data_IF_939407310082
#
_entry.id   IF_939407310082
#
_cell.length_a   1.000
_cell.length_b   1.000
_cell.length_c   1.000
_cell.angle_alpha   90.00
_cell.angle_beta   90.00
_cell.angle_gamma   90.00
#
_symmetry.space_group_name_H-M   'P 1'
#
loop_
_entity.id
_entity.type
_entity.pdbx_description
1 polymer ?
#
# COMPACT_ATOMS: atom_id res chain seq x y z
N UNK A 1 8.97 10.60 -12.24
CA UNK A 1 8.28 10.03 -11.04
C UNK A 1 9.31 9.47 -10.13
N UNK A 2 10.89 9.08 -10.90
CA UNK A 2 11.69 8.27 -9.74
C UNK A 2 12.49 9.30 -8.50
N UNK A 3 12.64 10.79 -8.68
CA UNK A 3 12.89 11.56 -7.99
C UNK A 3 13.00 11.06 -7.14
N UNK A 4 14.56 11.32 -6.18
CA UNK A 4 14.20 11.21 -4.64
C UNK A 4 15.30 11.10 -4.27
N UNK A 5 16.09 12.04 -2.87
CA UNK A 5 14.48 12.73 -2.26
C UNK A 5 13.97 13.72 -3.12
N UNK A 6 12.76 14.10 -2.99
CA UNK A 6 11.88 15.16 -3.29
C UNK A 6 11.85 16.34 -2.56
N UNK A 7 12.14 17.70 -2.65
CA UNK A 7 12.28 18.81 -1.67
C UNK A 7 10.63 18.82 -2.16
N UNK A 8 9.76 18.33 -1.15
CA UNK A 8 8.58 18.76 -1.12
C UNK A 8 8.09 19.29 0.64
N UNK A 9 7.37 19.88 1.27
CA UNK A 9 6.83 20.46 2.65
C UNK A 9 6.29 19.23 3.53
N UNK A 10 5.78 18.37 2.92
CA UNK A 10 4.79 17.45 3.46
C UNK A 10 5.43 15.64 2.81
N UNK A 11 6.32 15.96 2.42
CA UNK A 11 7.10 14.57 2.01
C UNK A 11 8.44 14.68 1.22
N UNK A 12 9.58 13.52 1.10
CA UNK A 12 11.00 13.02 0.30
C UNK A 12 10.68 12.23 -0.36
N UNK A 13 9.18 11.62 -0.71
CA UNK A 13 9.64 10.68 -1.44
C UNK A 13 9.28 10.46 -2.62
N UNK A 14 9.39 9.80 -3.40
CA UNK A 14 8.85 9.59 -5.14
C UNK A 14 7.93 9.34 -5.14
N UNK A 15 7.42 9.78 -6.61
CA UNK A 15 5.94 9.95 -6.66
C UNK A 15 5.84 8.37 -6.92
N UNK A 16 6.62 7.37 -7.35
CA UNK A 16 6.86 5.54 -7.53
C UNK A 16 6.24 5.27 -6.52
N UNK A 17 6.93 5.49 -5.41
CA UNK A 17 6.90 5.29 -3.80
C UNK A 17 5.61 5.69 -3.20
N UNK A 18 4.93 6.47 -3.54
CA UNK A 18 4.07 6.75 -3.16
C UNK A 18 2.52 5.94 -3.53
N UNK A 19 2.65 5.64 -5.18
CA UNK A 19 1.96 4.70 -6.11
C UNK A 19 2.07 3.51 -5.32
N UNK A 20 2.94 3.23 -5.07
CA UNK A 20 3.47 1.65 -5.08
C UNK A 20 2.89 1.75 -2.98
N UNK A 21 3.33 2.36 -2.13
CA UNK A 21 2.90 2.42 -1.00
C UNK A 21 1.77 2.37 -0.60
N UNK A 22 0.77 3.06 -1.33
CA UNK A 22 -0.57 3.17 -0.90
C UNK A 22 -1.42 2.00 -2.14
N UNK A 23 -0.90 1.45 -2.89
CA UNK A 23 -1.35 0.27 -3.68
C UNK A 23 -1.03 -1.38 -2.30
N UNK A 24 0.60 -1.25 -2.02
CA UNK A 24 0.63 -2.17 -0.51
C UNK A 24 -0.16 -1.93 0.54
N UNK A 25 -0.52 -0.96 0.99
CA UNK A 25 -1.60 -0.87 2.47
C UNK A 25 -2.26 -1.60 2.10
N UNK A 26 -3.52 -0.86 0.82
CA UNK A 26 -4.79 -1.14 0.24
C UNK A 26 -4.56 -2.71 -0.33
N UNK A 27 -3.23 -3.53 -0.68
CA UNK A 27 -3.66 -4.57 -0.67
C UNK A 27 -3.49 -6.10 0.28
N UNK A 28 -2.92 -5.43 1.13
CA UNK A 28 -2.60 -6.09 2.66
C UNK A 28 -4.04 -6.19 3.35
N UNK A 29 -4.33 -4.59 3.64
CA UNK A 29 -5.87 -4.51 4.57
C UNK A 29 -7.22 -4.93 3.72
N UNK A 30 -6.95 -4.76 2.38
CA UNK A 30 -8.06 -5.38 1.65
C UNK A 30 -7.82 -7.01 1.46
N UNK A 31 -7.05 -7.76 1.31
CA UNK A 31 -7.06 -9.00 1.09
C UNK A 31 -6.66 -10.01 2.48
N UNK A 32 -5.79 -9.26 3.00
CA UNK A 32 -5.79 -10.18 4.40
C UNK A 32 -6.37 -10.09 5.40
N UNK A 33 -6.73 -8.54 5.71
CA UNK A 33 -7.92 -8.52 7.16
C UNK A 33 -8.89 -8.04 6.74
N UNK A 34 -9.48 -7.66 5.84
CA UNK A 34 -10.76 -7.72 5.25
C UNK A 34 -11.65 -9.18 4.36
N UNK A 35 -10.77 -10.20 3.39
CA UNK A 35 -11.19 -10.74 2.89
C UNK A 35 -10.60 -12.49 2.88
N UNK A 36 -9.48 -12.16 3.86
CA UNK A 36 -8.89 -13.38 4.58
C UNK A 36 -8.56 -14.35 3.31
N UNK A 37 -8.14 -13.28 2.16
CA UNK A 37 -6.88 -14.16 1.01
C UNK A 37 -6.15 -14.16 1.14
N UNK A 38 -4.99 -14.78 0.16
CA UNK A 38 -3.47 -14.07 -0.26
C UNK A 38 -3.40 -12.93 -0.68
N UNK A 39 -2.31 -12.15 -0.99
CA UNK A 39 -2.55 -10.50 -1.39
C UNK A 39 -2.15 -10.78 -3.11
N UNK A 40 -2.39 -9.83 -4.01
CA UNK A 40 -2.37 -9.37 -4.90
C UNK A 40 -1.21 -9.36 -5.47
N UNK A 41 0.02 -8.75 -4.30
CA UNK A 41 1.67 -8.74 -4.33
C UNK A 41 1.63 -10.61 -4.60
N UNK A 42 1.32 -11.25 -3.54
CA UNK A 42 1.36 -12.89 -3.99
C UNK A 42 0.97 -13.62 -5.09
N UNK A 43 0.63 -12.88 -6.40
CA UNK A 43 0.29 -13.67 -7.54
C UNK A 43 1.15 -13.61 -8.37
N UNK A 44 1.64 -14.80 -9.13
CA UNK A 44 2.67 -15.09 -10.15
C UNK A 44 3.15 -14.50 -11.19
N UNK A 45 4.33 -13.63 -10.97
CA UNK A 45 5.24 -12.64 -11.33
C UNK A 45 4.60 -11.27 -10.81
N UNK A 46 4.10 -11.31 -10.41
CA UNK A 46 3.52 -10.02 -9.60
C UNK A 46 5.05 -9.19 -8.80
N UNK A 47 5.51 -9.56 -8.20
CA UNK A 47 6.67 -9.13 -7.65
C UNK A 47 8.16 -8.92 -8.96
N UNK A 48 8.38 -10.19 -9.90
CA UNK A 48 8.53 -10.10 -10.91
C UNK A 48 8.54 -8.87 -11.92
N UNK A 49 7.52 -8.53 -12.36
CA UNK A 49 7.09 -7.31 -13.01
C UNK A 49 7.17 -6.39 -12.01
N UNK A 50 7.01 -5.95 -11.18
CA UNK A 50 7.35 -4.92 -10.11
C UNK A 50 8.61 -4.55 -9.96
N UNK A 51 9.64 -5.31 -10.49
CA UNK A 51 11.41 -5.24 -10.19
C UNK A 51 11.64 -4.96 -8.81
N UNK A 52 11.30 -5.43 -7.91
CA UNK A 52 11.32 -5.55 -6.06
C UNK A 52 11.54 -6.17 -5.43
N UNK A 53 12.12 -6.01 -3.93
CA UNK A 53 12.09 -7.03 -3.14
C UNK A 53 11.72 -7.11 -2.18
N UNK A 54 10.97 -5.61 -2.00
CA UNK A 54 10.62 -5.32 -0.71
C UNK A 54 9.10 -5.69 -0.67
N UNK A 55 9.02 -6.73 0.06
CA UNK A 55 7.38 -6.97 -0.01
C UNK A 55 6.51 -7.21 0.87
N UNK A 56 6.80 -5.73 2.16
CA UNK A 56 6.20 -5.16 2.95
C UNK A 56 5.47 -3.74 2.70
N UNK A 57 5.13 -3.40 3.60
CA UNK A 57 3.90 -2.20 3.30
C UNK A 57 4.70 -1.13 2.97
N UNK A 58 6.15 -0.74 3.12
CA UNK A 58 7.13 0.49 2.70
C UNK A 58 6.94 1.33 4.12
N UNK A 59 6.20 1.33 5.31
CA UNK A 59 6.13 1.81 6.42
C UNK A 59 8.20 1.96 6.60
N UNK A 60 8.02 2.41 7.93
CA UNK A 60 10.04 2.35 8.25
C UNK A 60 11.10 2.01 7.43
N UNK A 61 10.63 2.30 5.87
CA UNK A 61 12.17 2.06 5.19
C UNK A 61 13.05 2.99 5.22
N UNK A 62 14.84 2.82 4.87
CA UNK A 62 15.69 3.26 5.62
C UNK A 62 16.00 4.04 4.30
N UNK A 63 16.68 5.27 3.91
CA UNK A 63 16.90 5.92 2.99
C UNK A 63 17.47 5.76 1.98
N UNK A 64 18.54 4.03 2.01
CA UNK A 64 19.20 3.43 1.27
C UNK A 64 17.65 2.46 0.51
N UNK A 65 16.88 2.06 0.99
CA UNK A 65 15.79 1.26 0.53
C UNK A 65 14.56 1.96 -0.41
N UNK A 66 14.68 3.38 -0.43
CA UNK A 66 13.53 3.75 -0.89
C UNK A 66 14.25 4.66 -1.87
N UNK A 67 15.99 4.94 -2.10
CA UNK A 67 16.87 5.28 -3.25
C UNK A 67 16.68 3.99 -3.86
N UNK A 68 16.51 2.48 -3.77
CA UNK A 68 16.26 1.47 -4.54
C UNK A 68 15.13 1.78 -4.81
N UNK A 69 14.30 1.32 -3.96
CA UNK A 69 13.39 0.77 -5.03
C UNK A 69 13.00 2.20 -5.90
N UNK A 70 12.84 3.85 -5.33
CA UNK A 70 12.54 4.46 -6.05
C UNK A 70 13.42 4.40 -7.88
N UNK A 71 14.85 4.62 -7.37
CA UNK A 71 15.35 3.71 -8.43
C UNK A 71 14.72 2.75 -9.83
N UNK A 72 14.97 1.29 -9.32
CA UNK A 72 14.47 0.04 -9.78
C UNK A 72 13.25 -0.28 -9.75
N UNK A 73 11.96 -0.11 -9.09
CA UNK A 73 10.92 -0.35 -9.07
C UNK A 73 9.76 0.38 -10.83
N UNK A 74 9.58 -1.20 -11.55
CA UNK A 74 9.08 -0.77 -13.13
C UNK A 74 7.92 -0.35 -12.95
N UNK A 75 7.52 0.84 -13.51
CA UNK A 75 6.53 1.59 -13.88
C UNK A 75 5.45 1.09 -14.55
N UNK A 76 5.87 0.17 -15.57
CA UNK A 76 4.69 -0.58 -16.07
C UNK A 76 3.96 -1.31 -15.11
N UNK A 77 4.30 -2.31 -14.48
CA UNK A 77 4.45 -3.40 -13.27
C UNK A 77 3.84 -2.58 -12.45
N UNK A 78 4.18 -1.52 -11.74
CA UNK A 78 3.55 -0.81 -10.64
C UNK A 78 2.02 -0.09 -10.97
N UNK A 79 1.78 0.68 -12.44
CA UNK A 79 0.64 0.59 -12.66
C UNK A 79 -0.14 -0.35 -13.11
N UNK A 80 0.38 -1.64 -13.36
CA UNK A 80 -0.64 -2.86 -13.86
C UNK A 80 -0.86 -3.51 -12.08
N UNK A 81 -0.08 -3.57 -11.04
CA UNK A 81 -0.11 -3.79 -9.84
C UNK A 81 -1.28 -2.96 -8.83
N UNK A 82 -1.30 -1.71 -9.06
CA UNK A 82 -1.64 -0.84 -8.38
C UNK A 82 -3.55 -1.18 -9.04
N UNK A 83 -4.21 -1.15 -10.38
CA UNK A 83 -5.08 -1.72 -11.25
C UNK A 83 -5.58 -2.99 -10.83
N UNK A 84 -4.79 -3.80 -10.32
CA UNK A 84 -4.93 -5.05 -10.39
C UNK A 84 -5.65 -5.31 -8.77
N UNK A 85 -4.93 -4.50 -7.28
CA UNK A 85 -5.50 -3.80 -6.10
C UNK A 85 -6.39 -3.37 -6.37
N UNK A 86 -6.80 -2.18 -7.06
CA UNK A 86 -8.09 -1.61 -6.89
C UNK A 86 -9.35 -2.29 -7.22
N UNK A 87 -9.04 -3.25 -8.16
CA UNK A 87 -10.21 -4.39 -8.78
C UNK A 87 -10.32 -5.08 -7.72
N UNK A 88 -8.88 -5.79 -7.32
CA UNK A 88 -9.52 -7.03 -6.18
C UNK A 88 -10.47 -6.42 -4.85
N UNK A 89 -10.27 -4.80 -4.38
CA UNK A 89 -11.15 -4.39 -3.64
C UNK A 89 -11.85 -4.11 -3.80
N UNK A 90 -12.19 -4.05 -5.65
CA UNK A 90 -13.94 -3.63 -5.54
C UNK A 90 -14.73 -5.10 -5.86
N UNK A 91 -13.98 -6.49 -6.06
CA UNK A 91 -14.43 -7.43 -5.97
C UNK A 91 -14.82 -7.43 -4.77
N UNK A 92 -14.25 -7.87 -3.16
CA UNK A 92 -14.30 -7.84 -2.06
C UNK A 92 -15.36 -6.64 -1.49
N UNK A 93 -15.86 -5.64 -2.01
CA UNK A 93 -16.49 -4.60 -1.24
C UNK A 93 -17.81 -5.22 -1.95
N UNK A 94 -17.69 -5.65 -3.31
CA UNK A 94 -19.41 -6.14 -4.02
C UNK A 94 -19.79 -7.07 -2.90
N UNK A 95 -19.05 -8.22 -3.02
CA UNK A 95 -19.62 -9.82 -2.26
C UNK A 95 -19.39 -9.58 -0.39
N UNK A 96 -19.40 -8.38 -0.36
CA UNK A 96 -19.70 -8.18 1.63
C UNK A 96 -21.18 -8.43 1.69
N UNK A 97 -21.37 -9.05 2.75
CA UNK A 97 -22.70 -9.47 3.48
C UNK A 97 -22.87 -7.78 4.57
N UNK A 98 -24.31 -7.78 4.59
CA UNK A 98 -25.16 -6.55 5.51
C UNK A 98 -24.41 -6.63 6.76
N UNK A 99 -23.59 -5.77 7.51
CA UNK A 99 -23.57 -5.65 8.91
C UNK A 99 -21.66 -6.20 9.09
N UNK A 100 -21.73 -6.83 7.77
CA UNK A 100 -19.82 -7.24 8.39
C UNK A 100 -18.82 -5.86 8.19
N UNK A 101 -19.45 -4.70 7.82
CA UNK A 101 -18.72 -3.49 7.82
C UNK A 101 -18.50 -3.03 9.24
N UNK A 102 -19.41 -3.24 10.26
CA UNK A 102 -19.35 -3.56 11.79
C UNK A 102 -18.64 -3.98 12.92
N UNK A 103 -18.35 -5.31 12.25
CA UNK A 103 -17.15 -6.57 12.62
C UNK A 103 -15.64 -6.06 12.87
N UNK A 104 -15.25 -6.66 13.58
CA UNK A 104 -13.84 -6.36 13.94
C UNK A 104 -12.91 -7.34 13.11
N UNK A 105 -11.69 -6.44 12.96
CA UNK A 105 -10.42 -7.19 12.56
C UNK A 105 -10.38 -8.34 13.29
N UNK A 106 -10.50 -9.42 13.12
CA UNK A 106 -9.90 -10.86 13.28
C UNK A 106 -8.59 -10.98 13.89
N UNK A 107 -7.71 -11.38 15.09
CA UNK A 107 -6.54 -11.02 15.32
C UNK A 107 -6.07 -12.21 14.71
N UNK A 108 -6.43 -13.33 14.38
CA UNK A 108 -5.50 -14.48 13.31
C UNK A 108 -5.06 -13.89 12.15
N UNK A 109 -6.11 -13.31 11.31
CA UNK A 109 -5.98 -12.27 10.50
C UNK A 109 -4.58 -11.24 10.47
N UNK A 110 -4.37 -10.42 11.62
CA UNK A 110 -3.58 -9.75 12.04
C UNK A 110 -1.89 -10.50 12.59
N UNK A 111 -2.11 -11.53 13.24
CA UNK A 111 -1.01 -12.62 13.43
C UNK A 111 -0.31 -12.87 11.96
N UNK A 112 -1.17 -13.48 10.67
CA UNK A 112 -0.95 -13.92 9.67
C UNK A 112 -0.11 -12.70 8.46
N UNK A 113 -0.56 -11.41 8.85
CA UNK A 113 0.27 -9.71 8.37
C UNK A 113 1.39 -10.07 8.98
N UNK A 114 1.75 -10.13 10.18
CA UNK A 114 3.33 -10.26 10.73
C UNK A 114 3.82 -11.57 10.15
N UNK A 115 3.62 -12.81 10.17
CA UNK A 115 3.94 -14.12 10.04
C UNK A 115 4.61 -13.77 8.81
N UNK A 116 3.88 -13.32 7.69
CA UNK A 116 3.90 -13.06 5.92
C UNK A 116 5.19 -12.24 5.78
N UNK A 117 6.02 -11.29 7.13
CA UNK A 117 6.38 -9.74 7.11
C UNK A 117 5.85 -8.86 6.73
N UNK A 118 4.25 -9.11 5.97
CA UNK A 118 3.94 -8.15 5.20
C UNK A 118 3.79 -6.61 5.76
N UNK A 119 4.03 -6.81 7.19
CA UNK A 119 4.22 -5.35 8.30
C UNK A 119 5.38 -5.76 8.95
N UNK A 120 6.78 -5.07 8.31
CA UNK A 120 8.53 -4.86 9.24
C UNK A 120 7.93 -5.06 11.22
N UNK A 121 8.95 -5.95 11.39
CA UNK A 121 9.07 -5.44 12.99
C UNK A 121 8.89 -3.89 13.33
N UNK A 122 10.09 -3.10 13.18
CA UNK A 122 9.76 -1.67 13.08
C UNK A 122 8.77 -1.24 13.15
N UNK A 123 7.51 -1.73 12.01
CA UNK A 123 6.82 -1.00 11.66
C UNK A 123 5.33 -1.42 12.37
N UNK A 124 5.62 -2.57 13.73
CA UNK A 124 4.81 -3.24 14.47
C UNK A 124 3.39 -2.23 14.93
N UNK A 125 3.78 -1.03 14.84
CA UNK A 125 2.69 -0.17 15.71
C UNK A 125 1.80 -0.09 14.20
N UNK A 126 2.05 -0.49 13.00
CA UNK A 126 0.74 -0.53 12.36
C UNK A 126 -0.45 -1.67 12.38
N UNK A 127 0.17 -2.65 12.53
CA UNK A 127 -1.06 -3.91 12.84
C UNK A 127 -1.48 -3.64 14.34
N UNK A 128 -0.81 -3.06 15.33
CA UNK A 128 -1.75 -2.67 16.70
C UNK A 128 -2.75 -1.66 16.15
N UNK A 129 -2.77 -0.35 15.16
CA UNK A 129 -3.82 0.11 14.77
C UNK A 129 -4.58 -0.07 13.80
N UNK A 130 -4.56 -1.25 13.08
CA UNK A 130 -5.35 -1.75 12.14
C UNK A 130 -6.09 -3.11 12.91
N UNK A 131 -5.67 -3.63 14.51
CA UNK A 131 -6.47 -4.67 15.16
C UNK A 131 -7.39 -4.13 15.69
N UNK A 132 -7.46 -2.48 16.29
CA UNK A 132 -8.58 -1.36 16.78
C UNK A 132 -9.23 -1.05 15.58
N UNK A 133 -9.70 -1.62 14.71
CA UNK A 133 -10.17 -1.17 13.16
C UNK A 133 -11.70 -2.33 13.50
N UNK A 134 -13.39 -1.68 12.77
CA UNK A 134 -13.69 -2.52 12.26
C UNK A 134 -13.60 -2.58 10.83
N UNK A 135 -13.78 -3.87 9.94
CA UNK A 135 -13.85 -3.94 8.45
C UNK A 135 -14.48 -2.68 7.82
N UNK A 136 -15.33 -1.96 8.24
CA UNK A 136 -15.75 -0.55 7.62
C UNK A 136 -14.18 0.40 7.75
N UNK A 137 -13.85 0.47 9.33
CA UNK A 137 -13.05 1.63 9.63
C UNK A 137 -11.41 1.46 8.85
N UNK A 138 -11.35 -0.10 8.28
CA UNK A 138 -10.51 -0.41 7.23
C UNK A 138 -10.27 -0.29 6.10
N UNK A 139 -11.65 -0.02 5.36
CA UNK A 139 -11.93 0.65 3.95
C UNK A 139 -12.52 1.89 3.84
N UNK A 140 -12.71 2.78 5.37
CA UNK A 140 -12.72 3.81 5.14
C UNK A 140 -10.90 4.66 5.21
N UNK A 141 -9.84 3.69 6.16
CA UNK A 141 -8.88 4.01 6.51
C UNK A 141 -8.42 2.71 7.01
N UNK A 142 -7.36 2.49 5.82
CA UNK A 142 -6.23 3.05 4.91
C UNK A 142 -7.50 2.70 3.17
N UNK A 143 -7.72 1.74 3.07
CA UNK A 143 -8.26 1.38 1.46
C UNK A 143 -8.51 2.44 0.47
N UNK A 144 -9.40 3.40 1.25
CA UNK A 144 -10.01 4.65 0.53
C UNK A 144 -9.12 6.00 0.77
N UNK A 145 -9.29 6.61 2.12
CA UNK A 145 -8.53 7.80 2.32
C UNK A 145 -6.91 7.79 2.65
N UNK A 146 -6.11 6.78 2.63
CA UNK A 146 -4.98 6.90 2.22
C UNK A 146 -4.35 7.36 0.82
N UNK A 147 -5.11 6.44 0.27
CA UNK A 147 -4.60 6.80 -1.23
C UNK A 147 -5.04 7.91 -1.74
N UNK A 148 -6.06 8.64 -1.45
CA UNK A 148 -6.29 10.23 -1.74
C UNK A 148 -4.89 10.88 -1.13
N UNK A 149 -4.33 10.73 0.19
CA UNK A 149 -3.60 11.37 0.57
C UNK A 149 -2.05 11.15 0.03
N UNK A 150 -2.12 10.14 -0.62
CA UNK A 150 -0.80 9.72 -1.51
C UNK A 150 -0.26 10.27 -2.96
N UNK A 151 -2.06 10.05 -3.31
CA UNK A 151 -2.12 10.58 -4.53
C UNK A 151 -1.99 11.97 -5.36
N UNK A 152 -2.41 12.84 -3.65
CA UNK A 152 -2.09 14.09 -3.73
C UNK A 152 -1.13 14.81 -3.54
N UNK A 153 0.13 13.89 -2.75
CA UNK A 153 1.40 14.24 -2.87
C UNK A 153 2.07 13.91 -3.93
N UNK A 154 1.73 12.72 -4.78
CA UNK A 154 2.40 12.93 -5.68
C UNK A 154 1.95 13.96 -7.01
N UNK A 155 0.56 13.89 -7.14
CA UNK A 155 0.20 15.01 -7.64
C UNK A 155 1.27 16.62 -7.77
N UNK A 156 0.97 16.80 -6.54
CA UNK A 156 2.03 18.25 -6.18
C UNK A 156 3.39 18.15 -6.37
N UNK A 157 4.13 16.79 -6.46
CA UNK A 157 5.67 16.51 -6.85
C UNK A 157 5.69 16.60 -8.54
N UNK A 158 4.81 15.94 -8.76
CA UNK A 158 4.65 16.37 -10.64
C UNK A 158 4.72 17.39 -11.22
N UNK A 159 3.24 17.92 -10.44
CA UNK A 159 3.46 19.87 -10.55
C UNK A 159 4.43 20.70 -10.41
N UNK A 160 5.54 20.61 -9.54
CA UNK A 160 6.53 21.22 -8.90
C UNK A 160 7.57 20.86 -9.82
N UNK A 161 7.67 19.17 -10.13
CA UNK A 161 8.93 18.75 -11.16
C UNK A 161 8.56 19.51 -12.67
N UNK A 162 7.06 19.95 -13.08
CA UNK A 162 6.99 20.32 -13.97
C UNK A 162 7.31 22.07 -14.19
N UNK A 163 7.17 22.68 -13.01
CA UNK A 163 7.78 24.07 -13.16
C UNK A 163 8.73 24.12 -13.23
N UNK A 164 9.56 22.98 -12.78
CA UNK A 164 11.22 23.55 -12.89
C UNK A 164 11.76 23.21 -14.43
N UNK A 165 10.73 22.44 -15.08
CA UNK A 165 11.56 22.39 -16.63
C UNK A 165 11.32 23.80 -17.65
#
# INVERSE_FOLDING_TARGET
MRCYPVHSPDTRNSIVWHLWHSARIEDITMNMLVAETGQVLDTDGMPQGLNIRFLHSGNEMTEEEMTELSAGIAIEGLLAYRRAVGRRTNEIIASMEPGQFRQKVDAGRIKAVRDQGAVTEKAGWLTDYWSGKTIGGLMLMPASRHNFVHLNKAVRIKSKLKRRR
#
